data_IF_533483418541
#
_entry.id   IF_533483418541
#
_cell.length_a   1.000
_cell.length_b   1.000
_cell.length_c   1.000
_cell.angle_alpha   90.00
_cell.angle_beta   90.00
_cell.angle_gamma   90.00
#
_symmetry.space_group_name_H-M   'P 1'
#
loop_
_entity.id
_entity.type
_entity.pdbx_description
1 polymer ?
#
# COMPACT_ATOMS: atom_id res chain seq x y z
N UNK A 1 -7.03 26.23 -0.80
CA UNK A 1 -7.55 26.04 -2.14
C UNK A 1 -8.76 25.27 -1.46
N UNK A 2 -9.76 25.19 -2.97
CA UNK A 2 -11.24 24.61 -3.41
C UNK A 2 -11.04 23.03 -3.07
N UNK A 3 -11.81 22.66 -2.02
CA UNK A 3 -10.94 20.96 -2.07
C UNK A 3 -11.28 19.73 -3.33
N UNK A 4 -12.20 20.08 -4.03
CA UNK A 4 -12.39 19.94 -5.01
C UNK A 4 -11.01 20.08 -6.41
N UNK A 5 -10.62 21.26 -6.43
CA UNK A 5 -9.13 21.50 -6.80
C UNK A 5 -8.46 20.63 -6.55
N UNK A 6 -8.43 20.63 -4.95
CA UNK A 6 -6.91 19.65 -4.49
C UNK A 6 -7.30 18.62 -5.15
N UNK A 7 -8.41 17.72 -4.71
CA UNK A 7 -8.78 16.49 -5.38
C UNK A 7 -8.45 16.55 -7.00
N UNK A 8 -8.38 16.98 -7.53
CA UNK A 8 -8.14 17.19 -9.07
C UNK A 8 -6.75 17.72 -9.33
N UNK A 9 -5.84 18.28 -8.66
CA UNK A 9 -4.86 18.23 -9.15
C UNK A 9 -4.14 16.82 -8.04
N UNK A 10 -4.70 16.41 -7.05
CA UNK A 10 -4.10 14.79 -7.08
C UNK A 10 -4.35 13.66 -7.89
N UNK A 11 -5.09 13.52 -8.51
CA UNK A 11 -5.95 13.02 -9.54
C UNK A 11 -5.14 13.01 -10.80
N UNK A 12 -4.87 14.06 -11.41
CA UNK A 12 -4.22 14.48 -12.93
C UNK A 12 -2.86 14.77 -12.23
N UNK A 13 -2.06 14.50 -11.32
CA UNK A 13 -0.53 14.48 -11.26
C UNK A 13 -0.29 13.14 -10.87
N UNK A 14 -1.52 11.98 -10.18
CA UNK A 14 -1.04 10.92 -9.91
C UNK A 14 -1.32 10.06 -10.88
N UNK A 15 -2.00 10.36 -11.97
CA UNK A 15 -2.28 9.42 -12.82
C UNK A 15 -1.39 9.86 -14.28
N UNK A 16 -0.93 11.31 -14.03
CA UNK A 16 0.56 11.44 -15.01
C UNK A 16 1.52 10.83 -14.52
N UNK A 17 1.99 10.26 -12.92
CA UNK A 17 2.97 9.81 -12.39
C UNK A 17 3.13 8.03 -12.97
N UNK A 18 1.62 7.61 -12.76
CA UNK A 18 0.79 6.03 -13.30
C UNK A 18 1.61 5.84 -14.13
N UNK A 19 1.05 6.85 -15.51
CA UNK A 19 1.58 6.42 -17.07
C UNK A 19 2.65 6.93 -17.40
N UNK A 20 3.66 7.65 -16.56
CA UNK A 20 5.01 7.43 -16.71
C UNK A 20 5.68 6.59 -16.40
N UNK A 21 5.63 5.84 -14.93
CA UNK A 21 5.96 4.73 -14.18
C UNK A 21 5.65 3.77 -15.44
N UNK A 22 4.47 3.32 -15.98
CA UNK A 22 3.82 2.24 -17.08
C UNK A 22 5.04 2.33 -18.35
N UNK A 23 5.22 3.66 -18.84
CA UNK A 23 6.23 3.87 -19.90
C UNK A 23 7.71 3.54 -19.68
N UNK A 24 7.90 3.41 -18.79
CA UNK A 24 9.43 2.82 -18.01
C UNK A 24 9.41 1.27 -17.39
N UNK A 25 8.04 0.97 -17.81
CA UNK A 25 7.72 -0.80 -17.07
C UNK A 25 8.04 -0.47 -15.78
N UNK A 26 7.87 0.17 -14.89
CA UNK A 26 7.15 0.31 -13.63
C UNK A 26 6.45 -0.28 -12.92
N UNK A 27 5.99 -0.71 -12.06
CA UNK A 27 4.54 -0.58 -11.47
C UNK A 27 3.67 0.78 -11.17
N UNK A 28 2.35 1.00 -11.78
CA UNK A 28 2.13 2.22 -11.75
C UNK A 28 1.88 3.30 -10.40
N UNK A 29 1.84 2.13 -9.13
CA UNK A 29 1.64 2.92 -8.06
C UNK A 29 3.23 3.55 -7.52
N UNK A 30 4.49 3.05 -8.23
CA UNK A 30 5.67 3.89 -7.82
C UNK A 30 5.42 5.48 -8.13
N UNK A 31 5.37 5.49 -9.55
CA UNK A 31 4.71 6.90 -10.16
C UNK A 31 3.69 7.87 -8.84
N UNK A 32 2.63 7.05 -8.91
CA UNK A 32 1.84 8.01 -7.26
C UNK A 32 2.40 8.05 -6.48
N UNK A 33 2.96 7.33 -5.49
CA UNK A 33 3.89 7.51 -4.39
C UNK A 33 4.89 8.14 -4.53
N UNK A 34 6.18 8.29 -5.53
CA UNK A 34 6.55 9.35 -6.25
C UNK A 34 6.31 11.22 -6.11
N UNK A 35 4.39 10.95 -7.26
CA UNK A 35 4.15 12.35 -7.38
C UNK A 35 3.49 12.70 -5.70
N UNK A 36 3.14 11.62 -5.08
CA UNK A 36 3.16 12.32 -3.21
C UNK A 36 3.79 12.87 -2.68
N UNK A 37 5.06 12.29 -2.48
CA UNK A 37 6.40 12.64 -2.39
C UNK A 37 6.54 14.46 -2.71
N UNK A 38 6.77 14.32 -4.13
CA UNK A 38 7.04 15.43 -4.75
C UNK A 38 6.01 16.80 -4.20
N UNK A 39 5.06 16.06 -4.55
CA UNK A 39 3.80 17.06 -4.46
C UNK A 39 2.88 17.72 -3.22
N UNK A 40 3.57 16.69 -1.99
CA UNK A 40 3.51 17.16 -0.42
C UNK A 40 4.50 17.53 -0.19
N UNK A 41 3.89 17.69 1.17
CA UNK A 41 4.83 18.91 2.23
C UNK A 41 6.23 18.55 2.35
N UNK A 42 6.88 17.39 1.94
CA UNK A 42 8.40 16.62 2.18
C UNK A 42 9.31 17.68 1.09
N UNK A 43 8.25 17.92 -0.76
CA UNK A 43 9.04 19.21 -1.43
C UNK A 43 8.47 20.11 -1.72
N UNK A 44 7.62 20.31 -2.56
CA UNK A 44 6.77 21.10 -2.91
C UNK A 44 5.88 22.00 -1.97
N UNK A 45 5.21 21.05 -0.95
CA UNK A 45 4.21 21.58 -0.15
C UNK A 45 2.98 22.16 -1.12
N UNK A 46 2.52 22.16 -2.36
CA UNK A 46 1.50 22.11 -3.11
C UNK A 46 0.31 21.11 -1.90
N UNK A 47 0.24 20.37 -1.84
CA UNK A 47 -0.80 19.07 -1.68
C UNK A 47 -0.58 19.40 -0.02
N UNK A 48 -1.77 19.70 0.85
CA UNK A 48 -1.85 19.31 2.06
C UNK A 48 -2.06 18.19 2.49
N UNK A 49 -1.66 17.27 4.24
CA UNK A 49 -2.91 16.42 4.43
C UNK A 49 -3.78 17.18 5.23
N UNK A 50 -5.40 17.15 4.38
CA UNK A 50 -6.21 17.46 4.95
C UNK A 50 -7.04 15.97 5.73
N UNK A 51 -7.74 16.80 6.49
CA UNK A 51 -9.21 15.53 6.75
C UNK A 51 -9.89 14.31 5.71
N UNK A 52 -10.22 15.71 4.87
CA UNK A 52 -11.26 15.36 3.66
C UNK A 52 -10.26 14.26 2.70
N UNK A 53 -8.56 14.41 2.71
CA UNK A 53 -7.64 14.01 1.57
C UNK A 53 -7.99 12.26 2.45
N UNK A 54 -7.82 12.44 3.83
CA UNK A 54 -7.70 11.52 4.74
C UNK A 54 -8.60 10.24 4.63
N UNK A 55 -10.56 11.11 4.65
CA UNK A 55 -11.38 9.90 3.99
C UNK A 55 -11.58 9.65 2.73
N UNK A 56 -11.09 10.70 1.78
CA UNK A 56 -11.09 9.97 0.54
C UNK A 56 -10.53 8.56 0.18
N UNK A 57 -9.05 9.01 0.92
CA UNK A 57 -8.26 7.67 0.89
C UNK A 57 -8.68 6.33 1.48
N UNK A 58 -9.29 6.51 2.44
CA UNK A 58 -9.98 5.29 3.19
C UNK A 58 -10.92 4.76 2.44
N UNK A 59 -11.81 5.61 1.91
CA UNK A 59 -12.94 5.18 1.26
C UNK A 59 -12.44 4.71 -0.20
N UNK A 60 -11.21 5.00 -0.57
CA UNK A 60 -10.45 4.39 -1.79
C UNK A 60 -9.85 3.20 -1.82
N UNK A 61 -9.13 2.99 -0.26
CA UNK A 61 -8.78 1.69 -0.04
C UNK A 61 -9.90 0.57 0.02
N UNK A 62 -11.04 1.22 0.86
CA UNK A 62 -11.50 0.36 1.51
C UNK A 62 -12.95 -0.20 -0.21
N UNK A 63 -13.34 0.48 -1.43
CA UNK A 63 -13.52 -0.09 -2.51
C UNK A 63 -12.52 -0.34 -2.94
N UNK A 64 -11.84 -0.57 -3.44
CA UNK A 64 -10.23 -1.21 -3.79
C UNK A 64 -10.28 -3.39 -3.09
N UNK A 65 -10.13 -3.00 -1.68
CA UNK A 65 -10.39 -4.11 -1.17
C UNK A 65 -11.44 -5.03 -1.86
N UNK A 66 -12.70 -4.38 -1.62
CA UNK A 66 -13.84 -4.70 -1.53
C UNK A 66 -14.11 -4.97 -3.36
N UNK A 67 -13.84 -4.67 -4.55
CA UNK A 67 -13.19 -5.00 -5.79
C UNK A 67 -12.53 -6.84 -5.87
N UNK A 68 -11.10 -6.18 -5.32
CA UNK A 68 -10.62 -7.32 -5.00
C UNK A 68 -10.89 -8.24 -4.05
N UNK A 69 -11.60 -8.25 -3.22
CA UNK A 69 -12.78 -9.92 -2.88
C UNK A 69 -13.57 -10.24 -3.83
N UNK A 70 -14.55 -8.94 -4.75
CA UNK A 70 -15.26 -9.68 -5.96
C UNK A 70 -14.86 -10.08 -6.77
N UNK A 71 -13.47 -9.90 -7.12
CA UNK A 71 -12.70 -10.57 -8.32
C UNK A 71 -12.21 -11.88 -7.85
N UNK A 72 -12.27 -12.15 -6.77
CA UNK A 72 -11.91 -13.63 -6.14
C UNK A 72 -12.30 -14.50 -6.34
N UNK A 73 -12.37 -15.90 -6.92
CA UNK A 73 -12.46 -16.99 -6.90
C UNK A 73 -12.70 -17.75 -5.75
N UNK A 74 -14.09 -18.03 -5.13
CA UNK A 74 -14.08 -18.78 -3.71
C UNK A 74 -14.13 -19.91 -4.20
N UNK A 75 -14.77 -20.57 -4.89
CA UNK A 75 -14.65 -21.88 -5.46
C UNK A 75 -12.94 -22.91 -5.84
N UNK A 76 -12.18 -21.87 -6.16
CA UNK A 76 -10.71 -22.00 -6.25
C UNK A 76 -10.12 -22.36 -5.06
N UNK A 77 -10.47 -21.30 -4.11
CA UNK A 77 -9.94 -20.70 -2.55
C UNK A 77 -10.19 -21.80 -2.14
N UNK A 78 -11.75 -22.37 -1.84
CA UNK A 78 -12.49 -23.84 -1.40
C UNK A 78 -11.80 -25.27 -1.81
N UNK A 79 -11.57 -25.42 -3.38
CA UNK A 79 -10.31 -26.17 -3.87
C UNK A 79 -8.96 -26.34 -3.06
N UNK A 80 -8.30 -25.31 -2.73
CA UNK A 80 -6.77 -25.25 -2.45
C UNK A 80 -7.01 -24.51 -0.96
N UNK A 81 -7.69 -25.05 -0.26
CA UNK A 81 -8.05 -24.13 0.90
C UNK A 81 -6.67 -24.67 1.93
N UNK A 82 -6.47 -26.04 2.26
CA UNK A 82 -4.96 -25.81 2.85
C UNK A 82 -3.54 -25.47 2.56
N UNK A 83 -3.84 -25.47 0.86
CA UNK A 83 -2.21 -24.61 0.81
C UNK A 83 -2.22 -22.96 1.10
N UNK A 84 -3.67 -22.60 0.87
CA UNK A 84 -3.60 -21.22 0.61
C UNK A 84 -3.52 -21.07 2.19
N UNK A 85 -4.17 -21.55 3.13
CA UNK A 85 -4.00 -21.00 4.33
C UNK A 85 -2.77 -20.99 4.65
N UNK A 86 -1.83 -22.25 4.67
CA UNK A 86 -0.84 -22.34 5.19
C UNK A 86 0.50 -21.12 4.51
N UNK A 87 0.02 -20.88 3.15
CA UNK A 87 0.84 -19.89 2.83
C UNK A 87 0.56 -18.13 3.47
N UNK A 88 -0.77 -18.40 3.36
CA UNK A 88 -1.17 -17.33 4.54
C UNK A 88 -0.40 -16.42 5.95
N UNK A 89 -0.75 -18.03 6.50
CA UNK A 89 0.27 -18.46 8.12
C UNK A 89 1.59 -17.80 7.82
N UNK A 90 2.32 -18.43 6.78
CA UNK A 90 3.86 -18.72 6.48
C UNK A 90 4.12 -17.10 6.04
N UNK A 91 3.52 -16.70 5.16
CA UNK A 91 3.59 -15.76 4.34
C UNK A 91 3.45 -14.49 5.74
N UNK A 92 2.99 -14.17 6.49
CA UNK A 92 2.51 -13.42 7.90
C UNK A 92 4.06 -13.91 8.85
N UNK A 93 4.02 -15.07 9.09
CA UNK A 93 4.86 -15.15 10.40
C UNK A 93 6.32 -15.36 9.92
N UNK A 94 6.90 -15.37 8.68
CA UNK A 94 8.17 -15.40 7.76
C UNK A 94 8.68 -13.97 7.72
N UNK A 95 7.79 -13.06 7.28
CA UNK A 95 8.15 -11.64 6.96
C UNK A 95 9.03 -11.20 8.68
N UNK A 96 6.95 -11.28 9.19
CA UNK A 96 7.01 -10.26 10.64
C UNK A 96 8.19 -10.96 11.36
N UNK A 97 8.62 -12.45 11.42
CA UNK A 97 9.96 -12.84 11.97
C UNK A 97 11.22 -12.26 11.97
N UNK A 98 11.69 -12.36 10.38
CA UNK A 98 12.50 -11.99 9.98
C UNK A 98 12.63 -10.71 9.61
N UNK A 99 11.73 -9.76 9.82
CA UNK A 99 12.07 -8.08 9.71
C UNK A 99 12.66 -8.09 11.22
N UNK A 100 11.79 -8.45 12.30
CA UNK A 100 11.76 -7.94 13.86
C UNK A 100 13.11 -8.35 14.16
N UNK A 101 13.69 -9.42 13.90
CA UNK A 101 14.98 -10.04 14.06
C UNK A 101 15.89 -9.23 13.75
N UNK A 102 15.49 -8.83 12.36
CA UNK A 102 17.11 -7.56 11.87
C UNK A 102 16.61 -6.38 12.48
N UNK A 103 15.98 -6.04 12.54
CA UNK A 103 14.95 -4.62 13.47
C UNK A 103 15.92 -4.27 14.92
N UNK A 104 15.27 -5.92 15.50
CA UNK A 104 15.68 -5.28 16.61
C UNK A 104 17.77 -5.84 17.24
N UNK A 105 18.00 -6.54 15.83
CA UNK A 105 19.61 -7.15 16.22
C UNK A 105 20.07 -6.16 15.79
N UNK A 106 20.01 -5.70 14.76
CA UNK A 106 21.02 -5.12 13.56
C UNK A 106 20.71 -3.34 13.92
N UNK A 107 19.56 -2.72 14.01
CA UNK A 107 19.03 -1.32 14.37
C UNK A 107 18.71 -1.19 15.51
N UNK A 108 19.12 -2.00 15.86
CA UNK A 108 18.94 -1.75 17.76
C UNK A 108 17.63 -1.42 18.53
N UNK A 109 16.34 -1.62 17.70
CA UNK A 109 14.77 -1.46 17.60
C UNK A 109 14.94 -2.38 19.11
N UNK A 110 13.47 -1.25 19.95
CA UNK A 110 12.74 -2.59 21.01
C UNK A 110 12.15 -3.54 20.47
N UNK A 111 11.76 -4.44 20.91
CA UNK A 111 10.97 -5.11 20.33
C UNK A 111 9.39 -5.08 19.98
N UNK A 112 9.12 -4.38 20.68
CA UNK A 112 7.84 -3.73 20.44
C UNK A 112 7.58 -3.40 19.20
N UNK A 113 8.70 -2.12 18.37
CA UNK A 113 9.12 -1.44 17.55
C UNK A 113 9.43 -2.31 16.41
N UNK A 114 10.20 -3.00 16.24
CA UNK A 114 10.82 -4.36 15.48
C UNK A 114 9.48 -5.13 15.44
N UNK A 115 8.53 -5.85 16.09
CA UNK A 115 7.50 -6.55 15.72
C UNK A 115 6.43 -5.83 15.00
N UNK A 116 6.20 -4.64 15.25
CA UNK A 116 5.45 -3.53 14.54
C UNK A 116 5.83 -3.46 13.63
N UNK A 117 6.90 -3.19 12.87
CA UNK A 117 7.52 -2.78 12.03
C UNK A 117 7.72 -4.64 10.89
N UNK A 118 7.65 -5.66 11.54
CA UNK A 118 7.56 -7.10 10.96
C UNK A 118 6.48 -6.69 10.49
N UNK A 119 5.25 -6.72 11.24
CA UNK A 119 3.96 -6.74 10.93
C UNK A 119 3.18 -5.93 9.43
N UNK A 120 3.90 -4.70 9.73
CA UNK A 120 3.94 -4.09 8.43
C UNK A 120 4.44 -4.30 7.07
N UNK A 121 5.54 -4.85 7.26
CA UNK A 121 6.16 -5.45 6.00
C UNK A 121 5.12 -6.59 5.43
N UNK A 122 4.59 -7.41 6.62
CA UNK A 122 4.19 -8.46 6.21
C UNK A 122 3.20 -8.48 5.68
N UNK A 123 2.09 -7.08 5.32
CA UNK A 123 1.18 -7.13 4.73
C UNK A 123 1.36 -7.20 2.92
N UNK A 124 0.78 -8.21 2.18
CA UNK A 124 0.89 -8.27 0.86
C UNK A 124 -0.13 -7.55 0.24
N UNK A 125 -0.35 -6.56 -0.46
CA UNK A 125 -1.51 -5.76 -1.35
C UNK A 125 -1.86 -7.19 -2.89
N UNK A 126 -3.36 -7.46 -2.98
CA UNK A 126 -3.46 -7.92 -3.72
C UNK A 126 -3.77 -7.29 -5.17
N UNK A 127 -4.79 -5.87 -4.84
CA UNK A 127 -4.72 -4.92 -5.88
C UNK A 127 -3.53 -4.78 -7.12
N UNK A 128 -2.70 -4.68 -6.41
CA UNK A 128 -1.41 -4.25 -7.24
C UNK A 128 -0.47 -5.57 -8.09
N UNK A 129 -1.18 -6.28 -7.26
CA UNK A 129 -0.28 -7.95 -8.41
C UNK A 129 -1.19 -8.69 -9.08
N UNK A 130 -2.58 -7.91 -8.95
CA UNK A 130 -3.83 -8.86 -10.37
C UNK A 130 -3.63 -8.03 -11.10
#
# INVERSE_FOLDING_TARGET
MTYLVELFIILLLTKIGAHLSNVFNFPSVIGELLVGIIAGPAVLGILAPTNLVHYFSELGVIILMFIAGLEGNLQMLMKYWKPSVTIAILGVIVPTGSAALLCALVFGFSWETALFIGLVLSATSVSITV
#
